data_IF_528229372969
#
_entry.id   IF_528229372969
#
_cell.length_a   1.000
_cell.length_b   1.000
_cell.length_c   1.000
_cell.angle_alpha   90.00
_cell.angle_beta   90.00
_cell.angle_gamma   90.00
#
_symmetry.space_group_name_H-M   'P 1'
#
loop_
_entity.id
_entity.type
_entity.pdbx_description
1 polymer ?
#
# COMPACT_ATOMS: atom_id res chain seq x y z
N UNK A 1 -16.16 -27.19 -10.45
CA UNK A 1 -15.27 -28.39 -10.86
C UNK A 1 -13.90 -27.47 -10.84
N UNK A 2 -12.73 -27.73 -9.65
CA UNK A 2 -12.87 -28.43 -8.71
C UNK A 2 -12.00 -27.26 -7.78
N UNK A 3 -12.78 -26.97 -6.95
CA UNK A 3 -12.59 -26.12 -5.39
C UNK A 3 -12.07 -26.65 -4.03
N UNK A 4 -11.58 -28.18 -4.57
CA UNK A 4 -10.62 -27.85 -3.09
C UNK A 4 -9.47 -27.53 -3.07
N UNK A 5 -9.50 -26.09 -3.22
CA UNK A 5 -7.97 -25.74 -2.64
C UNK A 5 -7.74 -26.08 -1.43
N UNK A 6 -6.30 -26.27 -1.03
CA UNK A 6 -5.76 -26.82 0.29
C UNK A 6 -6.61 -25.50 1.10
N UNK A 7 -6.45 -26.41 2.86
CA UNK A 7 -7.67 -25.38 3.64
C UNK A 7 -6.57 -24.29 3.81
N UNK A 8 -5.12 -24.26 3.95
CA UNK A 8 -4.02 -23.59 4.08
C UNK A 8 -4.29 -22.03 2.97
N UNK A 9 -4.36 -22.43 1.79
CA UNK A 9 -4.91 -21.17 0.79
C UNK A 9 -5.73 -20.24 1.32
N UNK A 10 -7.32 -21.28 1.50
CA UNK A 10 -8.28 -20.25 1.86
C UNK A 10 -8.53 -19.36 2.72
N UNK A 11 -7.15 -20.17 4.06
CA UNK A 11 -7.16 -18.71 5.14
C UNK A 11 -6.14 -17.46 4.66
N UNK A 12 -4.98 -17.97 3.88
CA UNK A 12 -4.47 -16.62 3.27
C UNK A 12 -5.45 -15.26 2.55
N UNK A 13 -5.96 -16.04 1.52
CA UNK A 13 -6.99 -15.09 1.52
C UNK A 13 -8.23 -14.41 2.31
N UNK A 14 -8.61 -15.21 3.33
CA UNK A 14 -9.44 -14.59 3.99
C UNK A 14 -8.47 -13.66 4.81
N UNK A 15 -7.60 -14.03 5.25
CA UNK A 15 -6.68 -12.46 5.93
C UNK A 15 -6.82 -11.07 5.39
N UNK A 16 -6.00 -11.72 3.94
CA UNK A 16 -5.50 -10.31 3.02
C UNK A 16 -7.07 -9.68 2.47
N UNK A 17 -8.30 -10.43 2.18
CA UNK A 17 -9.69 -9.64 2.60
C UNK A 17 -9.86 -8.97 3.06
N UNK A 18 -9.93 -8.83 4.32
CA UNK A 18 -10.21 -8.53 5.60
C UNK A 18 -9.41 -7.46 5.93
N UNK A 19 -7.83 -7.85 5.85
CA UNK A 19 -7.21 -6.14 5.67
C UNK A 19 -7.80 -5.18 4.73
N UNK A 20 -7.78 -5.76 3.46
CA UNK A 20 -7.90 -5.06 2.23
C UNK A 20 -8.85 -3.93 2.85
N UNK A 21 -10.07 -5.00 3.17
CA UNK A 21 -11.81 -4.00 3.02
C UNK A 21 -11.74 -3.15 4.54
N UNK A 22 -10.42 -2.81 5.70
CA UNK A 22 -9.75 -2.53 7.17
C UNK A 22 -9.54 -1.08 6.35
N UNK A 23 -8.33 -1.80 4.97
CA UNK A 23 -7.82 -0.33 4.94
C UNK A 23 -8.28 0.67 4.00
N UNK A 24 -9.06 -0.07 3.40
CA UNK A 24 -10.24 0.36 1.98
C UNK A 24 -11.51 1.52 2.87
N UNK A 25 -11.81 0.47 3.81
CA UNK A 25 -12.78 1.11 4.36
C UNK A 25 -12.08 2.66 5.54
N UNK A 26 -10.57 2.53 6.01
CA UNK A 26 -10.15 3.64 6.67
C UNK A 26 -9.54 4.54 5.36
N UNK A 27 -8.90 4.63 4.34
CA UNK A 27 -8.99 5.36 3.63
C UNK A 27 -9.65 6.04 2.74
N UNK A 28 -11.30 5.46 2.77
CA UNK A 28 -12.60 6.08 2.39
C UNK A 28 -13.15 7.31 3.45
N UNK A 29 -12.76 6.85 4.85
CA UNK A 29 -13.47 7.40 6.25
C UNK A 29 -12.20 8.54 5.82
N UNK A 30 -11.12 8.46 5.91
CA UNK A 30 -10.03 9.68 5.76
C UNK A 30 -10.36 10.71 4.64
N UNK A 31 -10.28 10.05 3.33
CA UNK A 31 -10.85 11.22 1.93
C UNK A 31 -12.49 11.63 2.22
N UNK A 32 -12.94 11.43 3.05
CA UNK A 32 -14.34 11.78 2.98
C UNK A 32 -14.08 12.91 4.02
N UNK A 33 -13.31 12.71 5.28
CA UNK A 33 -13.19 13.99 5.92
C UNK A 33 -12.26 15.04 5.94
N UNK A 34 -11.66 14.77 4.57
CA UNK A 34 -10.35 15.16 4.04
C UNK A 34 -11.39 16.12 2.79
N UNK A 35 -12.70 16.24 2.12
CA UNK A 35 -13.95 16.67 1.52
C UNK A 35 -14.39 17.23 2.24
N UNK A 36 -14.63 16.77 3.61
CA UNK A 36 -15.30 18.21 4.74
C UNK A 36 -14.72 18.93 4.97
N UNK A 37 -13.63 18.91 5.10
CA UNK A 37 -12.57 20.04 5.49
C UNK A 37 -12.18 20.82 4.43
N UNK A 38 -12.00 20.80 3.52
CA UNK A 38 -11.99 21.82 1.86
C UNK A 38 -13.17 21.86 1.81
N UNK A 39 -14.51 21.72 2.25
CA UNK A 39 -16.04 22.46 1.57
C UNK A 39 -15.57 22.99 3.05
N UNK A 40 -15.58 22.91 3.96
CA UNK A 40 -15.48 23.67 5.35
C UNK A 40 -15.07 24.96 5.31
N UNK A 41 -13.60 24.71 4.72
CA UNK A 41 -12.32 26.19 4.83
C UNK A 41 -12.84 27.16 3.31
N UNK A 42 -13.37 26.19 2.23
CA UNK A 42 -13.97 26.95 1.25
C UNK A 42 -15.18 27.78 1.92
N UNK A 43 -16.53 27.41 2.20
CA UNK A 43 -17.22 27.98 3.01
C UNK A 43 -17.14 28.97 3.65
N UNK A 44 -15.90 28.39 5.12
CA UNK A 44 -15.07 29.73 6.35
C UNK A 44 -14.77 30.84 5.38
N UNK A 45 -14.23 30.65 4.27
CA UNK A 45 -13.25 32.22 3.37
C UNK A 45 -14.70 32.50 2.61
N UNK A 46 -15.52 32.32 2.43
CA UNK A 46 -16.40 32.58 1.40
C UNK A 46 -17.89 33.31 2.05
N UNK A 47 -18.13 33.12 3.23
CA UNK A 47 -19.06 33.32 4.02
C UNK A 47 -18.96 34.01 5.17
N UNK A 48 -17.55 33.70 6.13
CA UNK A 48 -17.19 34.32 7.46
C UNK A 48 -16.19 34.92 7.02
N UNK A 49 -15.15 35.15 5.55
CA UNK A 49 -13.97 35.84 5.69
C UNK A 49 -13.10 35.37 6.85
N UNK A 50 -13.01 34.23 7.65
CA UNK A 50 -12.44 33.27 8.50
C UNK A 50 -11.91 31.94 7.88
N UNK A 51 -10.54 31.84 7.38
CA UNK A 51 -10.13 30.30 6.86
C UNK A 51 -10.11 29.55 7.86
N UNK A 52 -10.19 27.89 7.35
CA UNK A 52 -9.71 27.27 9.09
C UNK A 52 -8.11 27.49 8.83
N UNK A 53 -7.62 27.63 10.23
CA UNK A 53 -6.36 27.62 10.89
C UNK A 53 -6.19 26.52 10.13
N UNK A 54 -4.69 25.91 9.39
CA UNK A 54 -3.74 25.42 8.97
C UNK A 54 -4.69 23.93 8.39
N UNK A 55 -6.24 24.32 7.68
CA UNK A 55 -6.46 23.33 7.06
C UNK A 55 -5.20 22.49 5.72
N UNK A 56 -4.46 23.63 5.49
CA UNK A 56 -3.77 23.35 4.28
C UNK A 56 -2.57 22.07 4.88
N UNK A 57 -2.29 22.12 6.10
CA UNK A 57 -1.12 21.07 6.52
C UNK A 57 -1.99 19.71 7.13
N UNK A 58 -3.21 19.88 7.40
CA UNK A 58 -4.27 19.19 7.78
C UNK A 58 -4.25 18.45 6.12
N UNK A 59 -4.73 18.76 5.48
CA UNK A 59 -5.09 18.06 3.96
C UNK A 59 -3.76 17.29 3.31
N UNK A 60 -2.80 18.29 3.74
CA UNK A 60 -1.42 17.14 3.06
C UNK A 60 -1.03 15.98 4.05
N UNK A 61 -1.80 15.87 5.19
CA UNK A 61 -1.29 14.70 6.27
C UNK A 61 -2.32 13.75 5.97
N UNK A 62 -3.87 14.33 5.44
CA UNK A 62 -5.05 13.63 4.91
C UNK A 62 -4.53 12.20 3.82
N UNK A 63 -3.82 13.77 3.00
CA UNK A 63 -3.33 13.15 1.54
C UNK A 63 -2.74 12.20 1.51
N UNK A 64 -1.45 12.40 2.70
CA UNK A 64 -0.82 11.41 2.78
C UNK A 64 -0.66 9.85 3.49
N UNK A 65 -1.66 10.09 3.96
CA UNK A 65 -2.36 9.19 4.75
C UNK A 65 -3.14 8.34 3.98
N UNK A 66 -4.05 8.56 3.21
CA UNK A 66 -4.65 8.07 2.31
C UNK A 66 -3.86 7.31 0.95
N UNK A 67 -2.79 8.19 0.37
CA UNK A 67 -1.75 7.56 -0.59
C UNK A 67 -1.22 6.27 0.47
N UNK A 68 -1.03 5.96 1.25
CA UNK A 68 -0.10 5.42 1.95
C UNK A 68 -1.03 4.13 2.56
N UNK A 69 -2.82 4.41 2.84
CA UNK A 69 -3.41 3.23 3.08
C UNK A 69 -3.81 2.40 1.44
N UNK A 70 -4.07 2.93 0.58
CA UNK A 70 -3.90 2.84 -0.90
C UNK A 70 -3.10 1.80 -1.11
N UNK A 71 -1.20 2.10 -0.71
CA UNK A 71 -0.71 1.70 -1.56
C UNK A 71 -0.32 -0.15 -1.48
N UNK A 72 -0.70 -0.68 -0.57
CA UNK A 72 -1.15 -2.09 -0.19
C UNK A 72 -1.92 -2.71 -0.65
N UNK A 73 -3.24 -1.98 -1.18
CA UNK A 73 -4.30 -2.41 -2.01
C UNK A 73 -4.02 -2.58 -3.40
N UNK A 74 -3.53 -1.51 -4.22
CA UNK A 74 -3.16 -1.40 -5.18
C UNK A 74 -1.65 -2.77 -5.57
N UNK A 75 -0.86 -2.98 -4.64
CA UNK A 75 -0.01 -4.07 -4.70
C UNK A 75 -0.18 -5.59 -4.51
N UNK A 76 -1.47 -5.70 -3.47
CA UNK A 76 -2.20 -6.71 -3.80
C UNK A 76 -2.81 -6.88 -5.31
N UNK A 77 -3.31 -6.09 -5.77
CA UNK A 77 -4.25 -6.45 -7.10
C UNK A 77 -3.18 -6.32 -8.51
N UNK A 78 -2.17 -5.22 -8.33
CA UNK A 78 -1.59 -5.10 -9.22
C UNK A 78 0.40 -5.95 -9.27
N UNK A 79 -0.07 -7.26 -8.64
CA UNK A 79 1.11 -7.76 -7.66
C UNK A 79 2.29 -8.28 -9.20
N UNK A 80 1.85 -8.68 -10.58
CA UNK A 80 2.41 -8.34 -11.28
C UNK A 80 1.67 -7.73 -12.62
N UNK A 81 1.85 -6.63 -13.05
CA UNK A 81 1.07 -5.92 -14.42
C UNK A 81 2.59 -6.51 -14.69
N UNK A 82 2.91 -7.53 -15.27
CA UNK A 82 3.54 -8.33 -16.10
C UNK A 82 4.07 -7.05 -17.18
N UNK A 83 5.31 -6.99 -17.62
CA UNK A 83 6.07 -6.51 -18.94
C UNK A 83 5.44 -7.43 -20.17
N UNK A 84 4.41 -7.08 -20.16
CA UNK A 84 3.45 -7.99 -21.02
C UNK A 84 3.95 -7.97 -22.99
N UNK A 85 4.46 -6.37 -22.45
CA UNK A 85 5.01 -5.74 -23.92
C UNK A 85 6.20 -6.59 -24.23
N UNK A 86 6.89 -7.54 -23.39
CA UNK A 86 8.23 -8.39 -23.96
C UNK A 86 7.62 -10.12 -24.05
N UNK A 87 6.38 -10.23 -24.12
CA UNK A 87 5.69 -11.50 -23.85
C UNK A 87 5.64 -12.50 -25.03
N UNK A 88 5.53 -11.48 -26.15
CA UNK A 88 5.42 -12.10 -27.42
C UNK A 88 6.64 -12.10 -28.30
N UNK A 89 7.57 -12.12 -27.48
CA UNK A 89 9.00 -12.37 -28.42
C UNK A 89 9.63 -13.34 -27.50
N UNK A 90 9.41 -14.19 -26.33
CA UNK A 90 10.16 -15.27 -25.85
C UNK A 90 9.40 -16.24 -25.83
N UNK A 91 9.93 -17.70 -25.46
CA UNK A 91 9.63 -18.78 -25.30
C UNK A 91 8.53 -19.02 -23.79
N UNK A 92 8.35 -20.18 -23.78
CA UNK A 92 7.28 -20.04 -22.47
C UNK A 92 8.22 -20.36 -21.56
N UNK A 93 9.76 -20.68 -21.54
CA UNK A 93 10.66 -20.84 -20.18
C UNK A 93 11.14 -19.98 -20.13
N UNK A 94 11.29 -18.84 -20.99
CA UNK A 94 11.76 -17.11 -20.29
C UNK A 94 11.00 -16.59 -19.77
N UNK A 95 9.63 -16.49 -19.98
CA UNK A 95 8.67 -15.60 -19.60
C UNK A 95 8.73 -16.37 -17.84
N UNK A 96 8.41 -17.35 -17.87
CA UNK A 96 8.84 -18.00 -16.31
C UNK A 96 10.02 -17.22 -15.37
N UNK A 97 10.91 -16.85 -16.14
CA UNK A 97 12.41 -16.39 -15.49
C UNK A 97 12.12 -15.01 -15.19
N UNK A 98 11.72 -14.30 -16.19
CA UNK A 98 11.66 -13.01 -16.41
C UNK A 98 10.18 -12.94 -15.60
N UNK A 99 9.24 -13.15 -14.90
CA UNK A 99 7.79 -13.35 -14.09
C UNK A 99 8.42 -13.34 -12.39
N UNK A 100 9.70 -14.22 -12.35
CA UNK A 100 10.68 -14.59 -11.40
C UNK A 100 11.36 -13.34 -11.13
N UNK A 101 11.99 -12.98 -11.62
CA UNK A 101 13.46 -11.64 -11.65
C UNK A 101 12.11 -10.60 -11.05
N UNK A 102 11.22 -10.43 -12.08
CA UNK A 102 10.14 -9.12 -11.81
C UNK A 102 9.78 -9.23 -10.15
N UNK A 103 9.25 -10.29 -9.64
CA UNK A 103 8.89 -10.73 -8.44
C UNK A 103 9.76 -10.40 -7.46
N UNK A 104 11.21 -10.85 -8.02
CA UNK A 104 12.29 -10.50 -6.90
C UNK A 104 12.59 -9.17 -6.65
N UNK A 105 12.99 -8.37 -7.74
CA UNK A 105 12.88 -7.21 -7.90
C UNK A 105 12.00 -6.19 -7.18
N UNK A 106 10.76 -6.37 -7.47
CA UNK A 106 9.43 -6.02 -6.75
C UNK A 106 9.52 -6.18 -5.34
N UNK A 107 10.15 -7.17 -4.68
CA UNK A 107 10.06 -7.60 -2.92
C UNK A 107 11.55 -6.55 -2.79
N UNK A 108 12.17 -6.61 -3.48
CA UNK A 108 13.53 -6.07 -3.15
C UNK A 108 13.50 -4.78 -2.77
N UNK A 109 12.69 -3.94 -3.98
CA UNK A 109 12.39 -2.66 -3.84
C UNK A 109 11.13 -2.06 -2.65
N UNK A 110 10.08 -2.94 -2.33
CA UNK A 110 9.87 -2.56 -1.53
C UNK A 110 10.12 -3.13 0.02
N UNK A 111 10.77 -3.85 0.30
CA UNK A 111 11.55 -4.39 1.13
C UNK A 111 12.83 -3.08 1.50
N UNK A 112 13.46 -2.44 0.63
CA UNK A 112 14.28 -1.35 0.65
C UNK A 112 13.78 -0.42 1.07
N UNK A 113 12.37 0.45 0.59
CA UNK A 113 11.75 1.25 0.71
C UNK A 113 10.68 1.08 2.49
N UNK A 114 10.45 -0.02 3.01
CA UNK A 114 9.87 -0.11 4.46
C UNK A 114 10.66 0.21 5.21
N UNK A 115 12.17 -0.22 5.04
CA UNK A 115 13.07 -0.38 5.91
C UNK A 115 13.56 1.45 6.09
N UNK A 116 14.02 1.75 4.61
CA UNK A 116 14.20 3.17 4.85
C UNK A 116 12.55 4.01 5.62
N UNK A 117 11.49 4.06 5.32
CA UNK A 117 10.97 4.63 6.13
C UNK A 117 10.65 4.23 7.72
N UNK A 118 11.02 3.09 7.86
CA UNK A 118 10.84 3.07 9.32
C UNK A 118 12.41 3.66 10.20
N UNK A 119 13.63 3.93 9.35
CA UNK A 119 14.34 4.85 9.76
C UNK A 119 13.90 6.11 9.24
N UNK A 120 13.40 6.56 8.60
CA UNK A 120 12.47 7.87 8.64
C UNK A 120 11.73 7.88 9.78
N UNK A 121 10.96 7.26 9.99
CA UNK A 121 9.93 7.23 11.17
C UNK A 121 10.71 7.59 12.66
N UNK A 122 11.64 6.68 12.87
CA UNK A 122 12.08 6.92 13.99
C UNK A 122 12.84 8.11 14.02
N UNK A 123 13.36 8.52 12.47
CA UNK A 123 13.96 9.96 12.62
C UNK A 123 13.06 11.26 13.18
N UNK A 124 12.27 11.02 12.72
CA UNK A 124 10.83 12.32 13.08
C UNK A 124 10.48 12.14 14.39
N UNK A 125 10.73 11.11 14.67
CA UNK A 125 10.63 10.65 16.52
C UNK A 125 10.87 11.11 17.10
N UNK A 126 12.77 11.28 16.49
CA UNK A 126 13.61 11.35 17.69
C UNK A 126 13.82 12.86 17.67
N UNK A 127 13.18 13.81 16.79
CA UNK A 127 13.51 15.04 16.61
C UNK A 127 12.38 16.03 16.98
N UNK A 128 11.04 15.06 16.83
CA UNK A 128 9.68 16.01 17.99
C UNK A 128 9.67 16.92 16.72
N UNK A 129 9.70 16.18 14.71
CA UNK A 129 9.21 17.07 14.06
C UNK A 129 7.62 17.25 14.27
N UNK A 130 7.39 18.85 14.16
CA UNK A 130 6.03 19.23 14.08
C UNK A 130 5.71 20.19 13.12
N UNK A 131 4.27 20.07 12.29
CA UNK A 131 4.05 21.07 11.62
C UNK A 131 4.28 22.36 12.15
N UNK A 132 4.05 23.06 11.00
CA UNK A 132 4.56 25.03 11.48
C UNK A 132 3.28 25.46 12.31
N UNK A 133 2.30 25.56 11.78
CA UNK A 133 1.26 25.90 12.91
C UNK A 133 0.17 25.22 13.13
N UNK A 134 0.11 24.08 13.03
CA UNK A 134 -1.09 23.19 13.79
C UNK A 134 -0.14 22.12 15.31
N UNK A 135 1.35 22.65 15.11
CA UNK A 135 2.54 21.78 15.97
C UNK A 135 1.95 19.97 15.67
N UNK A 136 1.09 19.85 15.16
CA UNK A 136 1.04 17.76 15.28
C UNK A 136 2.53 17.55 14.44
N UNK A 137 2.63 16.22 15.78
CA UNK A 137 4.10 15.76 15.26
C UNK A 137 3.30 15.06 14.08
N UNK A 138 4.87 14.80 13.09
CA UNK A 138 4.74 13.86 11.98
C UNK A 138 5.31 12.45 12.16
N UNK A 139 5.29 12.01 13.79
CA UNK A 139 5.71 11.03 13.94
C UNK A 139 4.89 9.63 13.19
N UNK A 140 3.55 9.96 13.88
CA UNK A 140 2.56 8.84 13.27
C UNK A 140 2.05 8.45 12.60
N UNK A 141 2.47 9.79 10.91
CA UNK A 141 2.56 9.57 9.69
C UNK A 141 3.46 8.54 9.45
N UNK A 142 4.95 8.43 9.78
CA UNK A 142 5.71 8.05 9.50
C UNK A 142 5.71 6.63 9.98
N UNK A 143 5.20 6.41 10.73
CA UNK A 143 4.46 4.83 11.53
C UNK A 143 3.54 4.03 10.33
N UNK A 144 2.93 4.99 9.90
CA UNK A 144 1.92 4.46 9.23
C UNK A 144 2.48 4.22 7.72
N UNK A 145 3.22 5.14 7.01
CA UNK A 145 3.89 4.79 6.19
C UNK A 145 4.70 3.42 5.82
N UNK A 146 5.66 3.07 6.91
CA UNK A 146 6.62 2.28 7.37
C UNK A 146 5.74 1.19 7.56
N UNK A 147 4.57 1.00 8.02
CA UNK A 147 3.74 -0.46 8.39
C UNK A 147 2.91 -0.38 7.31
N UNK A 148 2.39 0.46 6.43
CA UNK A 148 1.14 -0.15 4.84
C UNK A 148 2.62 -0.62 4.31
N UNK A 149 3.73 -0.22 3.96
CA UNK A 149 4.55 -0.63 2.95
C UNK A 149 5.54 -2.02 3.72
N UNK A 150 5.49 -2.16 4.58
CA UNK A 150 5.82 -3.32 5.33
C UNK A 150 4.95 -4.25 4.48
N UNK A 151 3.67 -3.74 4.90
CA UNK A 151 2.50 -5.21 4.77
C UNK A 151 2.39 -5.40 3.21
N UNK A 152 2.57 -4.48 2.16
CA UNK A 152 2.68 -4.28 0.62
C UNK A 152 4.18 -5.58 0.21
N UNK A 153 5.10 -5.48 0.66
CA UNK A 153 6.27 -6.20 1.12
C UNK A 153 5.66 -7.67 1.68
N UNK A 154 4.96 -8.04 2.72
CA UNK A 154 4.61 -9.26 3.11
C UNK A 154 3.36 -9.86 2.28
N UNK A 155 3.08 -8.92 1.48
CA UNK A 155 1.50 -9.55 0.67
C UNK A 155 2.05 -10.09 -0.85
N UNK A 156 3.07 -9.20 -1.21
CA UNK A 156 4.46 -9.67 -2.35
C UNK A 156 5.06 -10.74 -1.93
N UNK A 157 5.68 -11.06 -1.32
CA UNK A 157 6.38 -12.19 -0.65
C UNK A 157 5.13 -13.72 -0.14
N UNK A 158 3.85 -13.35 0.13
CA UNK A 158 2.79 -14.32 0.06
C UNK A 158 2.78 -15.01 -1.43
N UNK A 159 2.25 -13.77 -2.15
CA UNK A 159 2.36 -13.96 -3.51
C UNK A 159 3.29 -15.00 -4.53
N UNK A 160 4.46 -14.71 -3.92
CA UNK A 160 5.53 -15.19 -4.65
C UNK A 160 5.69 -16.93 -4.13
N UNK A 161 5.58 -16.70 -2.41
CA UNK A 161 5.36 -18.05 -2.24
C UNK A 161 4.56 -19.10 -2.64
N UNK A 162 2.85 -18.55 -2.59
CA UNK A 162 2.05 -19.57 -2.93
C UNK A 162 1.98 -19.39 -4.80
N UNK A 163 1.78 -18.89 -5.28
CA UNK A 163 2.66 -19.03 -6.96
C UNK A 163 3.36 -20.21 -6.50
N UNK A 164 4.46 -20.69 -6.31
CA UNK A 164 5.31 -21.63 -6.53
C UNK A 164 4.61 -22.58 -5.93
N UNK A 165 3.57 -23.02 -5.19
CA UNK A 165 2.78 -24.40 -5.08
C UNK A 165 2.23 -24.88 -5.89
N UNK A 166 1.71 -24.00 -6.86
CA UNK A 166 0.42 -24.41 -8.33
C UNK A 166 1.40 -24.95 -9.35
N UNK A 167 3.08 -24.40 -9.26
CA UNK A 167 3.27 -25.15 -10.75
C UNK A 167 4.19 -26.31 -10.79
N UNK A 168 4.36 -27.04 -9.27
CA UNK A 168 4.66 -28.47 -9.14
C UNK A 168 4.04 -29.42 -9.58
N UNK A 169 2.81 -29.34 -9.45
CA UNK A 169 1.04 -30.00 -9.77
C UNK A 169 1.16 -30.45 -11.42
N UNK A 170 1.60 -29.44 -12.24
CA UNK A 170 1.48 -29.37 -13.79
C UNK A 170 2.23 -30.22 -14.68
N UNK A 171 3.65 -30.99 -13.76
CA UNK A 171 4.80 -31.53 -14.44
C UNK A 171 4.40 -33.43 -14.45
N UNK A 172 3.09 -33.50 -14.92
CA UNK A 172 2.99 -35.03 -15.68
C UNK A 172 1.73 -34.83 -16.34
N UNK A 173 1.46 -34.47 -17.51
CA UNK A 173 1.20 -35.44 -18.95
C UNK A 173 1.12 -34.72 -20.01
#
# INVERSE_FOLDING_TARGET
MNSTLNPAVSWVHRGERAVQHLLSGTAAIVMFLMMALTLVDVLGRYLFSAPVTGAFELTELMLAAVIFLGLPLITAENGHVAVDIMDSAFGPRAQVVQEWLIALVNILAFAIFSWMLWKHAFKVYRYEDTTAVLQIPYAWLGFLMAGTTSLATLTLCLQLLFKRTDKTSGGKQ
#
